data_IF_410424146447
#
_entry.id   IF_410424146447
#
_cell.length_a   1.000
_cell.length_b   1.000
_cell.length_c   1.000
_cell.angle_alpha   90.00
_cell.angle_beta   90.00
_cell.angle_gamma   90.00
#
_symmetry.space_group_name_H-M   'P 1'
#
loop_
_entity.id
_entity.type
_entity.pdbx_description
1 polymer ?
#
# COMPACT_ATOMS: atom_id res chain seq x y z
N UNK A 1 27.52 -4.84 57.03
CA UNK A 1 26.70 -4.00 55.10
C UNK A 1 26.67 -4.82 54.54
N UNK A 2 25.04 -5.60 54.40
CA UNK A 2 24.84 -7.02 53.33
C UNK A 2 24.45 -5.58 52.17
N UNK A 3 25.40 -5.66 50.74
CA UNK A 3 24.61 -4.84 49.76
C UNK A 3 23.80 -5.39 49.03
N UNK A 4 22.67 -4.97 48.88
CA UNK A 4 21.48 -5.73 48.14
C UNK A 4 21.25 -6.12 46.94
N UNK A 5 21.39 -7.61 46.99
CA UNK A 5 21.44 -8.14 45.33
C UNK A 5 20.27 -7.24 44.66
N UNK A 6 20.71 -6.48 43.43
CA UNK A 6 19.83 -6.11 42.57
C UNK A 6 19.37 -7.64 41.53
N UNK A 7 18.17 -7.61 41.34
CA UNK A 7 16.91 -9.24 41.02
C UNK A 7 17.80 -8.71 39.08
N UNK A 8 18.28 -9.74 38.77
CA UNK A 8 18.82 -10.20 37.22
C UNK A 8 17.26 -9.51 36.39
N UNK A 9 17.46 -9.10 35.31
CA UNK A 9 16.35 -8.13 34.50
C UNK A 9 15.79 -9.55 34.12
N UNK A 10 14.70 -9.94 33.83
CA UNK A 10 13.78 -11.31 33.10
C UNK A 10 14.51 -11.41 31.66
N UNK A 11 14.63 -12.55 31.50
CA UNK A 11 15.11 -12.90 30.36
C UNK A 11 13.97 -12.25 29.33
N UNK A 12 14.80 -11.44 28.31
CA UNK A 12 13.87 -11.10 27.28
C UNK A 12 13.01 -12.08 26.58
N UNK A 13 11.55 -11.91 26.71
CA UNK A 13 10.89 -12.67 25.71
C UNK A 13 10.94 -12.53 24.22
N UNK A 14 11.63 -13.58 23.40
CA UNK A 14 11.39 -13.71 22.73
C UNK A 14 10.36 -13.08 21.71
N UNK A 15 11.00 -11.87 20.91
CA UNK A 15 9.50 -11.51 20.09
C UNK A 15 9.33 -12.36 19.13
N UNK A 16 8.46 -12.98 19.04
CA UNK A 16 8.10 -13.97 18.00
C UNK A 16 7.46 -12.74 16.81
N UNK A 17 7.84 -12.85 15.93
CA UNK A 17 6.94 -11.87 14.71
C UNK A 17 6.21 -13.13 14.23
N UNK A 18 4.98 -12.75 14.65
CA UNK A 18 4.13 -13.64 13.53
C UNK A 18 3.89 -13.17 12.50
N UNK A 19 4.26 -14.37 11.14
CA UNK A 19 4.29 -13.60 9.98
C UNK A 19 2.83 -13.03 9.85
N UNK A 20 2.99 -12.19 9.48
CA UNK A 20 1.33 -11.14 8.91
C UNK A 20 1.95 -11.03 8.17
N UNK A 21 0.74 -11.98 6.93
CA UNK A 21 0.32 -12.01 5.82
C UNK A 21 0.44 -10.63 5.11
N UNK A 22 1.59 -10.26 4.27
CA UNK A 22 1.14 -8.74 3.55
C UNK A 22 1.12 -9.10 1.83
N UNK A 23 0.65 -8.11 1.28
CA UNK A 23 0.31 -8.60 0.16
C UNK A 23 1.59 -7.89 -0.59
N UNK A 24 2.22 -8.18 -1.48
CA UNK A 24 3.20 -8.32 -2.31
C UNK A 24 3.42 -6.63 -3.22
N UNK A 25 4.09 -5.69 -2.79
CA UNK A 25 3.66 -4.36 -3.07
C UNK A 25 3.79 -4.13 -4.64
N UNK A 26 3.72 -5.00 -5.14
CA UNK A 26 4.04 -5.46 -6.42
C UNK A 26 2.95 -5.69 -7.18
N UNK A 27 1.87 -5.89 -6.61
CA UNK A 27 0.27 -6.45 -7.29
C UNK A 27 -0.33 -5.74 -7.82
N UNK A 28 -0.10 -3.80 -7.52
CA UNK A 28 -0.76 -3.09 -8.05
C UNK A 28 -0.54 -2.91 -9.78
N UNK A 29 0.73 -3.51 -9.92
CA UNK A 29 1.41 -3.63 -11.52
C UNK A 29 -0.29 -3.64 -12.17
N UNK A 30 0.20 -2.97 -13.35
CA UNK A 30 -0.39 -3.09 -14.67
C UNK A 30 -0.18 -4.64 -15.26
N UNK A 31 -0.19 -5.14 -16.27
CA UNK A 31 -0.31 -6.33 -17.35
C UNK A 31 1.16 -5.83 -18.00
N UNK A 32 1.11 -5.47 -18.63
CA UNK A 32 1.94 -5.15 -19.53
C UNK A 32 3.46 -4.93 -18.32
N UNK A 33 3.50 -3.55 -17.71
CA UNK A 33 4.26 -3.59 -16.79
C UNK A 33 4.94 -5.19 -15.95
N UNK A 34 4.05 -5.92 -15.64
CA UNK A 34 4.58 -7.01 -14.58
C UNK A 34 4.88 -7.76 -15.77
N UNK A 35 4.82 -8.08 -17.24
CA UNK A 35 5.31 -8.75 -18.41
C UNK A 35 6.41 -8.36 -18.58
N UNK A 36 7.04 -6.93 -19.07
CA UNK A 36 8.21 -6.52 -19.08
C UNK A 36 9.29 -6.43 -17.90
N UNK A 37 8.71 -6.69 -16.85
CA UNK A 37 9.88 -6.97 -15.73
C UNK A 37 10.32 -8.47 -15.95
N UNK A 38 8.95 -9.44 -15.70
CA UNK A 38 9.47 -11.07 -16.03
C UNK A 38 10.56 -11.24 -17.45
N UNK A 39 10.36 -10.42 -18.50
CA UNK A 39 10.85 -10.28 -19.82
C UNK A 39 12.46 -9.60 -19.55
N UNK A 40 12.80 -8.81 -18.90
CA UNK A 40 13.20 -8.07 -19.01
C UNK A 40 14.67 -8.72 -17.74
N UNK A 41 13.90 -9.49 -17.07
CA UNK A 41 14.92 -10.86 -15.89
C UNK A 41 14.50 -12.12 -16.41
N UNK A 42 14.19 -12.40 -17.75
CA UNK A 42 14.49 -13.64 -18.34
C UNK A 42 13.61 -14.79 -17.65
N UNK A 43 12.79 -14.67 -17.04
CA UNK A 43 12.09 -15.20 -16.25
C UNK A 43 12.47 -15.80 -15.04
N UNK A 44 13.43 -15.30 -14.85
CA UNK A 44 14.20 -15.82 -13.63
C UNK A 44 13.48 -15.88 -11.89
N UNK A 45 12.75 -16.82 -12.36
CA UNK A 45 11.93 -16.87 -10.81
C UNK A 45 12.78 -18.19 -10.74
N UNK A 46 12.61 -18.01 -8.95
CA UNK A 46 12.73 -19.66 -8.12
C UNK A 46 12.02 -20.65 -8.60
N UNK A 47 12.46 -21.57 -8.73
CA UNK A 47 11.09 -22.57 -8.82
C UNK A 47 10.01 -22.70 -7.41
N UNK A 48 10.58 -22.82 -6.46
CA UNK A 48 9.45 -22.21 -5.38
C UNK A 48 8.78 -21.02 -5.38
N UNK A 49 8.81 -20.10 -6.20
CA UNK A 49 8.06 -18.83 -5.99
C UNK A 49 7.16 -18.68 -7.46
N UNK A 50 7.37 -19.44 -8.46
CA UNK A 50 6.38 -19.54 -9.57
C UNK A 50 4.96 -19.78 -9.29
N UNK A 51 4.43 -20.12 -8.34
CA UNK A 51 2.91 -19.29 -7.84
C UNK A 51 2.77 -18.58 -7.66
N UNK A 52 3.55 -17.69 -6.86
CA UNK A 52 3.23 -16.11 -7.06
C UNK A 52 3.42 -15.80 -7.88
N UNK A 53 4.44 -16.06 -9.01
CA UNK A 53 4.76 -15.34 -10.37
C UNK A 53 3.05 -15.21 -10.95
N UNK A 54 1.97 -17.04 -11.33
CA UNK A 54 1.79 -17.11 -11.48
C UNK A 54 -0.19 -16.46 -11.12
N UNK A 55 0.02 -15.85 -10.08
CA UNK A 55 -0.98 -15.32 -9.08
C UNK A 55 -1.00 -14.03 -9.21
N UNK A 56 0.64 -13.21 -9.44
CA UNK A 56 0.52 -11.87 -10.13
C UNK A 56 0.30 -11.73 -11.51
N UNK A 57 0.64 -12.86 -12.34
CA UNK A 57 0.28 -12.96 -14.15
C UNK A 57 -1.58 -12.40 -14.01
N UNK A 58 -1.99 -13.34 -13.28
CA UNK A 58 -3.78 -13.49 -13.36
C UNK A 58 -3.86 -12.07 -12.44
N UNK A 59 -3.60 -11.53 -11.31
CA UNK A 59 -4.18 -10.36 -10.86
C UNK A 59 -3.83 -9.13 -11.88
N UNK A 60 -2.12 -8.87 -12.22
CA UNK A 60 -2.30 -7.53 -13.04
C UNK A 60 -2.88 -7.71 -14.73
N UNK A 61 -3.28 -9.19 -14.97
CA UNK A 61 -4.28 -8.98 -16.51
C UNK A 61 -5.87 -8.40 -15.61
N UNK A 62 -6.41 -8.64 -14.61
CA UNK A 62 -7.42 -8.06 -14.13
C UNK A 62 -7.28 -6.89 -13.90
N UNK A 63 -5.75 -6.47 -13.68
CA UNK A 63 -6.11 -4.93 -13.28
C UNK A 63 -6.21 -4.42 -14.56
N UNK A 64 -5.56 -4.73 -15.47
CA UNK A 64 -5.47 -3.84 -16.48
C UNK A 64 -6.78 -4.04 -17.53
N UNK A 65 -7.70 -4.81 -17.36
CA UNK A 65 -9.07 -5.34 -17.92
C UNK A 65 -9.66 -4.20 -17.33
N UNK A 66 -9.64 -3.99 -15.92
CA UNK A 66 -10.18 -2.75 -14.97
C UNK A 66 -10.09 -1.43 -15.19
N UNK A 67 -8.63 -1.67 -15.60
CA UNK A 67 -8.13 0.16 -16.39
C UNK A 67 -8.82 0.27 -17.40
N UNK A 68 -8.91 -0.48 -18.43
CA UNK A 68 -9.74 -0.09 -19.85
C UNK A 68 -11.14 0.17 -19.62
N UNK A 69 -11.96 -0.42 -18.21
CA UNK A 69 -13.25 -0.41 -17.68
C UNK A 69 -13.04 1.04 -17.26
N UNK A 70 -12.41 1.69 -16.88
CA UNK A 70 -12.48 2.57 -16.12
C UNK A 70 -12.11 3.90 -16.82
N UNK A 71 -10.95 3.39 -17.81
CA UNK A 71 -11.30 4.51 -18.96
C UNK A 71 -12.15 4.99 -19.65
N UNK A 72 -13.09 3.74 -19.89
CA UNK A 72 -14.03 3.87 -20.50
C UNK A 72 -14.97 4.59 -19.79
N UNK A 73 -15.23 4.30 -19.05
CA UNK A 73 -16.07 5.01 -17.76
C UNK A 73 -16.11 6.26 -17.40
N UNK A 74 -14.74 6.90 -17.02
CA UNK A 74 -14.68 8.25 -16.27
C UNK A 74 -13.22 8.90 -16.87
N UNK A 75 -12.91 8.40 -18.62
CA UNK A 75 -11.31 8.93 -18.44
C UNK A 75 -11.88 9.80 -19.06
N UNK A 76 -12.62 10.18 -19.71
CA UNK A 76 -13.12 11.82 -20.48
C UNK A 76 -13.48 12.49 -19.28
N UNK A 77 -13.91 11.92 -17.87
CA UNK A 77 -14.03 12.91 -17.08
C UNK A 77 -12.65 13.30 -16.63
N UNK A 78 -11.80 12.29 -16.54
CA UNK A 78 -10.76 12.97 -15.73
C UNK A 78 -9.69 13.30 -16.18
N UNK A 79 -10.03 13.13 -17.82
CA UNK A 79 -9.32 14.21 -18.50
C UNK A 79 -9.56 15.83 -18.58
N UNK A 80 -10.77 15.96 -18.01
CA UNK A 80 -11.56 17.09 -17.84
C UNK A 80 -11.63 17.89 -16.74
N UNK A 81 -11.31 17.23 -15.64
CA UNK A 81 -11.19 17.87 -14.28
C UNK A 81 -10.12 18.46 -14.39
N UNK A 82 -10.44 20.15 -14.15
CA UNK A 82 -9.61 20.80 -13.50
C UNK A 82 -8.96 20.92 -12.69
N UNK A 83 -7.38 20.96 -12.15
CA UNK A 83 -7.18 21.13 -10.69
C UNK A 83 -6.97 23.00 -10.59
N UNK A 84 -7.97 23.13 -9.36
CA UNK A 84 -8.17 24.52 -9.41
C UNK A 84 -7.58 25.06 -8.26
N UNK A 85 -6.77 24.36 -7.22
CA UNK A 85 -6.36 25.06 -6.31
C UNK A 85 -4.53 24.65 -6.48
N UNK A 86 -3.54 25.09 -5.89
CA UNK A 86 -2.46 24.55 -5.49
C UNK A 86 -2.39 23.26 -4.68
N UNK A 87 -1.49 22.09 -5.28
CA UNK A 87 -1.21 21.00 -4.44
C UNK A 87 -0.26 21.26 -3.43
N UNK A 88 -0.17 20.96 -2.19
CA UNK A 88 0.12 20.91 -1.07
C UNK A 88 1.47 19.66 -1.17
N UNK A 89 2.72 19.25 -1.28
CA UNK A 89 3.78 18.53 -1.03
C UNK A 89 4.73 18.88 0.30
N UNK A 90 4.60 17.67 0.76
CA UNK A 90 5.67 17.70 2.45
C UNK A 90 6.86 16.93 1.61
N UNK A 91 7.87 17.77 2.28
CA UNK A 91 9.09 16.96 1.66
C UNK A 91 10.05 17.09 2.77
N UNK A 92 10.67 15.85 3.29
CA UNK A 92 11.30 16.17 4.14
C UNK A 92 12.51 14.70 4.58
N UNK A 93 12.92 14.77 5.45
CA UNK A 93 14.02 13.36 5.98
C UNK A 93 13.46 12.59 6.03
N UNK A 94 13.76 11.68 6.06
CA UNK A 94 12.66 10.19 7.08
C UNK A 94 12.75 9.95 8.56
N UNK A 95 11.47 9.91 8.97
CA UNK A 95 11.36 10.23 10.24
C UNK A 95 11.45 11.53 10.99
N UNK A 96 11.40 12.88 10.17
CA UNK A 96 11.58 13.83 10.81
C UNK A 96 9.98 14.50 11.05
N UNK A 97 8.90 13.31 11.25
CA UNK A 97 7.13 13.41 11.18
C UNK A 97 6.78 14.63 10.08
N UNK A 98 6.58 13.97 9.11
CA UNK A 98 6.59 14.12 7.71
C UNK A 98 4.97 13.98 7.70
N UNK A 99 5.02 12.44 8.03
CA UNK A 99 3.67 11.36 8.23
C UNK A 99 2.30 12.08 9.21
N UNK A 100 3.07 12.41 10.35
CA UNK A 100 2.05 13.07 11.45
C UNK A 100 1.74 14.10 11.19
N UNK A 101 2.61 15.03 10.21
CA UNK A 101 2.04 16.63 9.67
C UNK A 101 0.74 16.08 8.58
N UNK A 102 0.95 15.22 7.50
CA UNK A 102 0.38 14.77 6.21
C UNK A 102 -1.13 14.49 7.56
N UNK A 103 -0.88 13.18 8.22
CA UNK A 103 -2.43 12.95 9.46
C UNK A 103 -3.28 14.07 9.72
N UNK A 104 -2.01 14.94 10.40
CA UNK A 104 -2.89 16.58 10.56
C UNK A 104 -3.82 17.07 9.51
N UNK A 105 -2.78 17.02 8.64
CA UNK A 105 -3.22 18.11 7.27
C UNK A 105 -5.03 17.10 6.72
N UNK A 106 -4.86 16.55 7.04
CA UNK A 106 -5.79 15.40 5.96
C UNK A 106 -7.28 15.10 7.34
N UNK A 107 -7.04 16.43 8.34
CA UNK A 107 -8.17 16.55 9.08
C UNK A 107 -8.99 17.55 8.49
N UNK A 108 -8.88 18.64 7.84
CA UNK A 108 -9.52 19.39 7.19
C UNK A 108 -10.00 19.25 6.07
N UNK A 109 -11.31 19.02 5.85
CA UNK A 109 -12.11 18.67 4.76
C UNK A 109 -11.53 19.60 3.53
N UNK A 110 -11.09 20.39 3.75
CA UNK A 110 -10.37 21.06 2.40
C UNK A 110 -10.03 20.77 1.76
N UNK A 111 -9.04 19.70 1.97
CA UNK A 111 -8.11 18.84 1.66
C UNK A 111 -8.78 17.55 1.20
N UNK A 112 -8.30 17.58 0.25
CA UNK A 112 -8.19 15.70 -0.61
C UNK A 112 -6.55 15.24 -0.42
N UNK A 113 -6.17 13.57 -0.24
CA UNK A 113 -5.28 12.96 -0.18
C UNK A 113 -5.41 11.84 -0.98
N UNK A 114 -4.45 11.24 -0.95
CA UNK A 114 -4.62 10.02 -1.74
C UNK A 114 -4.43 8.62 -0.69
N UNK A 115 -5.55 7.57 -0.26
CA UNK A 115 -5.46 6.97 0.15
C UNK A 115 -4.78 5.62 0.06
N UNK A 116 -4.48 4.63 1.02
CA UNK A 116 -3.69 3.85 0.45
C UNK A 116 -4.26 2.28 -0.55
N UNK A 117 -5.62 2.71 -0.52
CA UNK A 117 -5.70 1.40 -1.71
C UNK A 117 -5.76 2.22 -3.04
N UNK A 118 -6.25 3.68 -2.79
CA UNK A 118 -6.00 4.25 -4.25
C UNK A 118 -3.94 4.61 -4.84
N UNK A 119 -3.20 4.37 -3.83
CA UNK A 119 -1.80 4.06 -3.70
C UNK A 119 -1.63 3.01 -4.33
N UNK A 120 -2.08 1.42 -3.72
CA UNK A 120 -1.96 0.10 -4.08
C UNK A 120 -2.79 -0.07 -5.44
N UNK A 121 -3.70 0.61 -5.39
CA UNK A 121 -4.49 0.00 -7.47
C UNK A 121 -4.70 1.53 -8.04
N UNK A 122 -3.78 2.16 -8.45
CA UNK A 122 -4.00 3.21 -8.93
C UNK A 122 -4.71 3.11 -10.57
N UNK A 123 -5.12 1.92 -10.90
CA UNK A 123 -5.82 1.52 -12.43
C UNK A 123 -7.24 1.26 -12.54
N UNK A 124 -7.61 1.16 -11.19
CA UNK A 124 -8.97 1.30 -11.55
C UNK A 124 -9.92 1.71 -9.83
N UNK A 125 -8.80 2.24 -9.01
CA UNK A 125 -9.89 2.58 -7.61
C UNK A 125 -11.13 3.45 -7.89
N UNK A 126 -11.36 4.61 -8.81
CA UNK A 126 -12.53 5.00 -9.00
C UNK A 126 -13.83 3.73 -9.35
N UNK A 127 -13.58 2.67 -9.87
CA UNK A 127 -14.57 1.69 -9.98
C UNK A 127 -14.77 0.72 -8.96
N UNK A 128 -13.75 0.30 -8.15
CA UNK A 128 -13.43 -0.65 -7.13
C UNK A 128 -13.41 -0.42 -5.81
N UNK A 129 -12.97 0.71 -5.25
CA UNK A 129 -12.34 1.16 -3.98
C UNK A 129 -13.98 0.88 -3.16
N UNK A 130 -14.93 1.14 -3.44
CA UNK A 130 -16.23 1.17 -2.57
C UNK A 130 -16.52 -0.27 -2.10
N UNK A 131 -16.43 -1.30 -3.40
CA UNK A 131 -16.04 -2.60 -3.42
C UNK A 131 -15.75 -3.37 -2.29
N UNK A 132 -13.99 -3.06 -2.53
CA UNK A 132 -13.18 -3.86 -1.97
C UNK A 132 -12.81 -3.02 -0.95
N UNK A 133 -12.64 -1.70 -0.46
CA UNK A 133 -12.42 -1.51 1.16
C UNK A 133 -13.78 -1.76 2.04
N UNK A 134 -14.50 -2.53 1.30
CA UNK A 134 -16.35 -2.83 1.88
C UNK A 134 -16.23 -4.22 2.71
N UNK A 135 -15.44 -5.07 1.36
CA UNK A 135 -15.49 -6.69 1.77
C UNK A 135 -14.63 -7.39 1.91
N UNK A 136 -12.77 -6.54 1.95
CA UNK A 136 -11.76 -6.93 1.41
C UNK A 136 -10.91 -6.79 2.38
N UNK A 137 -11.36 -5.84 3.53
CA UNK A 137 -10.68 -5.21 4.77
C UNK A 137 -10.22 -5.78 5.40
N UNK A 138 -10.20 -7.69 5.53
CA UNK A 138 -9.13 -8.22 5.98
C UNK A 138 -8.00 -8.57 5.78
N UNK A 139 -7.60 -7.89 4.12
CA UNK A 139 -6.78 -8.23 3.61
C UNK A 139 -5.86 -7.41 4.23
N UNK A 140 -5.69 -5.98 5.09
CA UNK A 140 -5.37 -5.40 5.26
C UNK A 140 -4.51 -5.68 7.34
N UNK A 141 -3.04 -5.75 6.96
CA UNK A 141 -2.29 -5.67 8.29
C UNK A 141 -3.07 -4.25 9.02
N UNK A 142 -3.22 -4.85 10.09
CA UNK A 142 -3.39 -3.43 11.01
C UNK A 142 -2.59 -2.48 11.44
N UNK A 143 -1.39 -2.66 11.00
CA UNK A 143 -0.14 -2.11 11.27
C UNK A 143 0.61 -2.16 9.65
N UNK A 144 1.47 -0.95 9.72
CA UNK A 144 2.31 -1.03 8.57
C UNK A 144 3.88 -2.06 8.80
N UNK A 145 3.87 -2.54 8.10
CA UNK A 145 5.33 -3.44 8.50
C UNK A 145 6.95 -2.71 8.23
N UNK A 146 7.17 -1.83 8.03
CA UNK A 146 7.77 -0.71 7.80
C UNK A 146 7.68 0.22 9.08
N UNK A 147 6.94 0.88 9.46
CA UNK A 147 6.66 1.31 10.67
C UNK A 147 5.59 1.40 11.53
N UNK A 148 5.83 1.14 13.02
CA UNK A 148 4.84 0.63 13.49
C UNK A 148 3.28 1.00 14.05
N UNK A 149 3.19 2.07 12.61
CA UNK A 149 2.24 3.06 12.12
C UNK A 149 0.97 2.38 12.22
N UNK A 150 -0.50 2.77 12.21
CA UNK A 150 -1.82 2.28 11.67
C UNK A 150 -2.03 2.03 10.40
N UNK A 151 -2.13 0.95 9.66
CA UNK A 151 -2.50 1.15 8.14
C UNK A 151 -4.29 0.27 8.14
N UNK A 152 -4.36 0.50 7.17
CA UNK A 152 -6.11 0.62 6.45
C UNK A 152 -6.25 0.86 5.20
N UNK A 153 -6.81 0.71 4.58
CA UNK A 153 -7.50 1.15 3.36
C UNK A 153 -7.80 3.02 3.01
N UNK A 154 -8.41 3.33 3.74
CA UNK A 154 -8.90 4.47 3.95
C UNK A 154 -7.79 5.46 4.37
N UNK A 155 -6.61 5.24 4.97
CA UNK A 155 -5.38 5.49 5.48
C UNK A 155 -4.75 6.76 4.72
N UNK A 156 -4.24 8.09 4.73
CA UNK A 156 -3.65 8.34 3.59
C UNK A 156 -2.28 7.74 3.67
N UNK A 157 -1.88 7.51 2.67
CA UNK A 157 -0.58 6.65 2.51
C UNK A 157 0.64 8.43 1.51
N UNK A 158 1.86 7.67 1.95
CA UNK A 158 3.14 8.50 1.49
C UNK A 158 3.33 7.79 0.50
#
# INVERSE_FOLDING_TARGET
MTTPLVPNPAPAVPITHKKEWAPHMWEGCDFFGWMRLLFRNRFAVGWRYWYIAIIVTFVSFFHTLLRYLQQMVYGRRIARTPIREAPIFIIGHWRTGTTFLHELLILDKRHTYPNTYECLEPNHFLLTERFFTRWLGFLMPSRRPMDNMRAGWDRPQE
#
